data_IF_074975328857
#
_entry.id   IF_074975328857
#
_cell.length_a   1.000
_cell.length_b   1.000
_cell.length_c   1.000
_cell.angle_alpha   90.00
_cell.angle_beta   90.00
_cell.angle_gamma   90.00
#
_symmetry.space_group_name_H-M   'P 1'
#
loop_
_entity.id
_entity.type
_entity.pdbx_description
1 polymer ?
#
# COMPACT_ATOMS: atom_id res chain seq x y z
N UNK A 1 24.07 3.79 16.29
CA UNK A 1 23.68 2.29 15.86
C UNK A 1 24.86 1.08 15.65
N UNK A 2 25.75 0.13 16.15
CA UNK A 2 26.33 -0.56 15.85
C UNK A 2 26.04 -1.86 14.60
N UNK A 3 26.16 -1.59 13.61
CA UNK A 3 25.48 -2.15 12.39
C UNK A 3 26.50 -3.70 12.67
N UNK A 4 25.97 -4.78 12.47
CA UNK A 4 26.60 -6.13 12.92
C UNK A 4 27.64 -6.22 11.52
N UNK A 5 28.34 -6.75 12.44
CA UNK A 5 29.94 -7.38 11.12
C UNK A 5 29.04 -8.39 9.92
N UNK A 6 29.57 -8.08 8.71
CA UNK A 6 28.94 -8.63 8.04
C UNK A 6 29.36 -10.51 8.19
N UNK A 7 28.66 -11.53 8.14
CA UNK A 7 29.17 -13.06 7.84
C UNK A 7 27.58 -13.85 8.13
N UNK A 8 28.15 -15.59 8.59
CA UNK A 8 26.96 -16.53 8.56
C UNK A 8 27.04 -16.20 10.04
N UNK A 9 25.42 -16.19 10.09
CA UNK A 9 24.62 -16.38 11.54
C UNK A 9 23.37 -16.98 11.46
N UNK A 10 22.73 -17.68 12.49
CA UNK A 10 21.63 -18.70 12.95
C UNK A 10 20.83 -18.32 12.09
N UNK A 11 20.47 -19.17 11.26
CA UNK A 11 18.89 -18.56 10.23
C UNK A 11 17.49 -18.31 11.70
N UNK A 12 17.52 -16.86 11.36
CA UNK A 12 16.24 -16.98 12.21
C UNK A 12 14.57 -16.94 11.90
N UNK A 13 14.71 -17.73 11.11
CA UNK A 13 13.80 -18.11 10.77
C UNK A 13 13.69 -19.97 10.05
N UNK A 14 14.78 -20.34 10.12
CA UNK A 14 15.31 -21.75 9.29
C UNK A 14 15.35 -22.70 10.39
N UNK A 15 15.15 -24.18 9.71
CA UNK A 15 15.78 -25.31 10.52
C UNK A 15 17.08 -25.72 11.83
N UNK A 16 17.24 -25.65 12.61
CA UNK A 16 18.42 -26.08 13.36
C UNK A 16 19.68 -26.54 12.31
N UNK A 17 20.38 -25.87 12.70
CA UNK A 17 21.96 -25.99 12.16
C UNK A 17 21.84 -25.30 10.80
N UNK A 18 21.15 -24.08 10.32
CA UNK A 18 21.47 -23.47 9.07
C UNK A 18 21.55 -22.08 9.49
N UNK A 19 22.48 -21.66 8.42
CA UNK A 19 23.00 -20.48 8.57
C UNK A 19 22.55 -19.29 7.39
N UNK A 20 22.67 -17.88 7.64
CA UNK A 20 22.17 -16.79 6.87
C UNK A 20 22.67 -16.00 6.93
N UNK A 21 23.42 -15.49 5.90
CA UNK A 21 24.58 -14.72 5.46
C UNK A 21 24.12 -13.42 5.99
N UNK A 22 24.44 -12.42 6.74
CA UNK A 22 24.34 -11.32 7.07
C UNK A 22 25.57 -10.61 6.13
N UNK A 23 24.72 -9.20 5.37
CA UNK A 23 26.12 -8.47 4.70
C UNK A 23 26.21 -6.87 5.10
N UNK A 24 25.50 -6.88 6.27
CA UNK A 24 25.97 -5.40 7.20
C UNK A 24 24.73 -4.92 7.16
N UNK A 25 23.65 -4.87 6.49
CA UNK A 25 22.33 -4.05 6.00
C UNK A 25 21.15 -5.41 5.73
N UNK A 26 21.17 -5.97 4.91
CA UNK A 26 20.16 -7.33 4.42
C UNK A 26 20.67 -8.86 4.86
N UNK A 27 19.43 -9.41 5.28
CA UNK A 27 19.89 -11.22 4.91
C UNK A 27 19.97 -11.81 3.81
N UNK A 28 20.89 -12.46 3.39
CA UNK A 28 20.59 -12.80 1.54
C UNK A 28 19.52 -13.98 2.03
N UNK A 29 19.18 -14.03 0.81
CA UNK A 29 18.37 -15.40 0.01
C UNK A 29 18.99 -16.88 0.45
N UNK A 30 20.30 -17.21 0.68
CA UNK A 30 20.84 -17.82 0.74
C UNK A 30 21.30 -18.60 1.95
N UNK A 31 21.14 -19.96 2.04
CA UNK A 31 21.15 -20.39 3.28
C UNK A 31 22.21 -21.33 3.36
N UNK A 32 22.75 -22.00 4.28
CA UNK A 32 24.46 -23.03 4.33
C UNK A 32 24.56 -23.55 6.03
N UNK A 33 24.76 -24.76 5.73
CA UNK A 33 24.98 -25.98 6.85
C UNK A 33 26.29 -25.58 7.53
N UNK A 34 27.07 -24.62 6.45
CA UNK A 34 28.45 -24.57 7.28
C UNK A 34 28.80 -22.92 7.18
N UNK A 35 28.78 -22.69 8.50
CA UNK A 35 29.12 -21.25 8.66
C UNK A 35 30.50 -20.51 7.80
N UNK A 36 31.63 -21.26 7.95
CA UNK A 36 32.49 -21.30 7.35
C UNK A 36 33.00 -21.00 5.68
N UNK A 37 31.64 -20.96 5.22
CA UNK A 37 31.67 -21.16 3.97
C UNK A 37 32.16 -19.60 3.07
N UNK A 38 32.50 -19.64 2.31
CA UNK A 38 32.49 -18.03 1.31
C UNK A 38 31.26 -17.28 1.48
N UNK A 39 31.41 -16.08 1.73
CA UNK A 39 30.08 -14.98 1.28
C UNK A 39 29.23 -15.83 0.22
N UNK A 40 28.51 -15.24 -0.05
CA UNK A 40 27.56 -15.45 -1.18
C UNK A 40 28.17 -14.62 -2.19
N UNK A 41 28.22 -15.15 -3.68
CA UNK A 41 28.96 -13.90 -4.59
C UNK A 41 27.62 -12.91 -4.37
N UNK A 42 27.85 -11.36 -4.18
CA UNK A 42 26.87 -10.54 -4.45
C UNK A 42 25.99 -10.18 -5.17
N UNK A 43 25.35 -9.71 -5.92
CA UNK A 43 24.34 -9.60 -7.55
C UNK A 43 25.32 -8.67 -8.05
N UNK A 44 26.43 -8.63 -7.84
CA UNK A 44 27.72 -7.72 -8.85
C UNK A 44 28.01 -8.50 -9.65
N UNK A 45 28.30 -9.80 -9.18
CA UNK A 45 29.13 -10.49 -10.32
C UNK A 45 27.95 -11.38 -11.46
N UNK A 46 26.86 -10.84 -12.22
CA UNK A 46 26.05 -11.46 -13.10
C UNK A 46 25.87 -10.05 -13.93
N UNK A 47 26.13 -8.86 -13.11
CA UNK A 47 25.69 -8.17 -13.60
C UNK A 47 26.95 -7.38 -14.78
N UNK A 48 27.71 -7.71 -15.17
CA UNK A 48 28.97 -7.26 -16.33
C UNK A 48 28.34 -7.96 -17.84
N UNK A 49 27.16 -8.99 -18.18
CA UNK A 49 26.83 -9.20 -19.24
C UNK A 49 25.63 -8.59 -19.58
N UNK A 50 24.86 -8.37 -18.65
CA UNK A 50 23.37 -7.93 -19.57
C UNK A 50 23.60 -6.10 -19.47
N UNK A 51 24.74 -5.88 -18.65
CA UNK A 51 24.63 -4.34 -19.20
C UNK A 51 25.31 -4.12 -20.39
N UNK A 52 25.90 -4.36 -20.92
CA UNK A 52 25.96 -4.54 -22.70
C UNK A 52 24.97 -4.57 -23.54
N UNK A 53 23.70 -5.47 -23.22
CA UNK A 53 22.78 -5.11 -23.97
C UNK A 53 21.75 -4.75 -23.76
N UNK A 54 21.56 -3.90 -22.87
CA UNK A 54 20.58 -3.29 -22.43
C UNK A 54 20.73 -1.96 -23.12
N UNK A 55 22.32 -1.57 -23.11
CA UNK A 55 22.83 0.09 -23.49
C UNK A 55 22.46 -0.12 -25.39
N UNK A 56 22.65 -1.43 -25.84
CA UNK A 56 22.37 -1.46 -27.70
C UNK A 56 21.03 -1.22 -27.65
N UNK A 57 20.11 -1.65 -26.77
CA UNK A 57 18.50 -1.77 -27.08
C UNK A 57 18.39 -0.54 -26.65
N UNK A 58 18.35 0.25 -25.81
CA UNK A 58 18.30 1.49 -25.02
C UNK A 58 18.74 3.04 -26.04
N UNK A 59 19.51 3.10 -26.80
CA UNK A 59 20.03 3.95 -27.90
C UNK A 59 19.07 3.62 -29.21
N UNK A 60 18.92 2.08 -29.20
CA UNK A 60 17.80 2.03 -30.83
C UNK A 60 16.59 2.72 -30.67
N UNK A 61 15.96 2.62 -29.30
CA UNK A 61 14.63 2.73 -28.43
C UNK A 61 14.64 4.67 -28.83
N UNK A 62 15.33 4.86 -28.34
CA UNK A 62 15.53 6.33 -28.45
C UNK A 62 15.78 7.38 -29.58
N UNK A 63 16.50 6.43 -30.61
CA UNK A 63 16.62 6.76 -32.19
C UNK A 63 14.93 6.44 -32.58
N UNK A 64 14.35 5.54 -32.65
CA UNK A 64 13.00 5.33 -33.28
C UNK A 64 11.89 6.81 -32.37
N UNK A 65 12.32 6.91 -31.55
CA UNK A 65 11.46 8.07 -30.49
C UNK A 65 11.67 9.06 -31.26
N UNK A 66 12.92 9.98 -30.99
CA UNK A 66 13.35 11.43 -32.15
C UNK A 66 12.84 10.99 -33.27
N UNK A 67 13.03 10.10 -34.33
CA UNK A 67 12.20 9.84 -36.05
C UNK A 67 10.78 10.26 -36.13
N UNK A 68 9.90 9.52 -34.51
CA UNK A 68 8.52 9.32 -34.49
C UNK A 68 8.31 11.38 -33.71
N UNK A 69 9.09 11.62 -33.19
CA UNK A 69 8.81 12.93 -32.26
C UNK A 69 9.35 14.00 -33.63
N UNK A 70 10.22 13.98 -34.54
CA UNK A 70 10.38 14.69 -35.92
C UNK A 70 9.10 14.40 -36.34
N UNK A 71 8.51 13.55 -37.03
CA UNK A 71 7.73 13.28 -38.11
C UNK A 71 6.05 13.75 -37.64
N UNK A 72 6.07 13.67 -36.35
CA UNK A 72 4.55 14.21 -35.64
C UNK A 72 4.81 16.07 -35.66
N UNK A 73 5.25 16.70 -35.35
CA UNK A 73 6.24 18.17 -35.45
C UNK A 73 6.18 18.74 -36.77
N UNK A 74 6.06 17.96 -38.06
CA UNK A 74 6.24 18.37 -39.78
C UNK A 74 4.63 17.62 -39.52
N UNK A 75 3.66 17.13 -39.32
CA UNK A 75 2.85 16.96 -39.60
C UNK A 75 1.65 17.86 -39.28
N UNK A 76 1.76 18.73 -38.28
CA UNK A 76 1.44 18.99 -36.94
C UNK A 76 1.56 20.75 -37.09
N UNK A 77 1.14 21.77 -37.89
CA UNK A 77 1.25 22.90 -37.56
C UNK A 77 0.98 23.79 -36.10
N UNK A 78 1.77 24.45 -36.45
CA UNK A 78 2.15 25.14 -34.61
C UNK A 78 0.88 25.90 -34.34
N UNK A 79 0.37 25.78 -33.20
CA UNK A 79 -1.06 26.45 -32.94
C UNK A 79 -0.72 28.11 -32.83
N UNK A 80 -1.42 28.37 -33.13
CA UNK A 80 -1.92 30.11 -33.37
C UNK A 80 -2.69 30.41 -31.92
N UNK A 81 -1.73 31.61 -31.12
CA UNK A 81 -2.84 32.20 -30.16
C UNK A 81 -3.98 32.56 -30.14
N UNK A 82 -4.70 32.55 -29.75
CA UNK A 82 -5.83 32.97 -29.46
C UNK A 82 -5.82 34.31 -28.48
N UNK A 83 -6.47 35.58 -29.08
CA UNK A 83 -6.11 36.75 -27.77
C UNK A 83 -7.54 36.79 -26.93
N UNK A 84 -6.98 37.92 -25.82
CA UNK A 84 -7.87 37.69 -24.73
C UNK A 84 -9.25 38.22 -24.57
N UNK A 85 -10.42 37.70 -24.09
CA UNK A 85 -11.58 38.58 -23.96
C UNK A 85 -11.41 39.69 -22.73
N UNK A 86 -12.37 40.87 -23.50
CA UNK A 86 -12.12 41.70 -21.84
C UNK A 86 -13.09 41.17 -20.84
N UNK A 87 -13.04 41.79 -19.89
CA UNK A 87 -13.76 42.03 -17.86
C UNK A 87 -14.49 43.19 -18.64
N UNK A 88 -15.69 42.18 -18.02
CA UNK A 88 -17.04 43.75 -17.52
C UNK A 88 -17.19 44.16 -16.05
N UNK A 89 -16.78 45.32 -15.81
CA UNK A 89 -17.11 45.45 -14.54
C UNK A 89 -18.59 46.01 -14.34
N UNK A 90 -19.11 45.39 -12.92
CA UNK A 90 -20.20 46.09 -12.27
C UNK A 90 -20.16 46.65 -11.08
N UNK A 91 -20.84 47.72 -11.45
CA UNK A 91 -20.67 48.56 -10.27
C UNK A 91 -21.89 48.45 -9.27
N UNK A 92 -21.60 48.87 -8.17
CA UNK A 92 -21.78 48.77 -6.98
C UNK A 92 -23.33 49.15 -6.80
N UNK A 93 -24.57 48.69 -5.46
CA UNK A 93 -25.64 49.15 -5.32
C UNK A 93 -25.41 48.84 -3.54
N UNK A 94 -25.33 50.00 -2.72
CA UNK A 94 -25.86 50.37 -1.49
C UNK A 94 -27.14 50.02 -0.46
N UNK A 95 -27.68 48.98 0.34
CA UNK A 95 -27.85 49.06 0.77
C UNK A 95 -28.09 48.83 2.03
N UNK A 96 -27.99 49.28 3.18
CA UNK A 96 -27.89 49.50 4.52
C UNK A 96 -29.39 49.06 5.08
N UNK A 97 -29.47 47.86 6.00
CA UNK A 97 -30.41 47.82 7.36
C UNK A 97 -29.91 46.95 8.69
N UNK A 98 -30.09 47.61 9.34
CA UNK A 98 -29.31 46.65 10.73
C UNK A 98 -30.11 45.84 10.87
N UNK A 99 -29.74 44.60 11.18
CA UNK A 99 -30.16 43.28 11.75
C UNK A 99 -30.14 42.68 12.69
N UNK A 100 -30.73 42.59 13.94
CA UNK A 100 -30.66 42.40 15.22
C UNK A 100 -29.22 40.81 15.86
N UNK A 101 -28.64 41.65 16.69
CA UNK A 101 -27.47 40.36 17.52
C UNK A 101 -28.14 39.44 17.70
N UNK A 102 -27.48 38.47 17.13
CA UNK A 102 -27.92 36.52 17.60
C UNK A 102 -26.54 36.24 19.11
N UNK A 103 -27.52 35.99 20.27
CA UNK A 103 -26.83 35.29 21.18
C UNK A 103 -25.62 34.36 20.67
N UNK A 104 -24.38 34.44 20.95
CA UNK A 104 -23.15 33.18 20.77
C UNK A 104 -23.86 31.81 21.54
N UNK A 105 -23.82 30.68 20.46
CA UNK A 105 -23.93 29.63 20.49
C UNK A 105 -22.81 29.00 22.05
N UNK A 106 -22.97 28.45 22.63
CA UNK A 106 -22.02 27.74 23.48
C UNK A 106 -21.28 26.77 22.66
N UNK A 107 -19.93 27.15 22.74
CA UNK A 107 -18.62 26.00 22.02
C UNK A 107 -18.63 24.83 23.08
N UNK A 108 -19.44 24.16 22.07
CA UNK A 108 -19.17 22.39 22.55
C UNK A 108 -17.77 22.39 22.26
N UNK A 109 -17.16 21.91 23.49
CA UNK A 109 -15.32 21.74 23.17
C UNK A 109 -15.37 20.44 22.48
N UNK A 110 -14.88 21.05 21.23
CA UNK A 110 -14.18 19.79 20.67
C UNK A 110 -13.38 18.88 21.67
N UNK A 111 -13.31 17.52 21.56
CA UNK A 111 -12.24 16.81 22.25
C UNK A 111 -10.95 16.74 21.77
N UNK A 112 -10.42 17.00 22.91
CA UNK A 112 -9.05 17.35 22.19
C UNK A 112 -8.08 15.45 22.12
N UNK A 113 -7.33 15.71 21.10
CA UNK A 113 -6.98 14.21 20.49
C UNK A 113 -6.25 13.96 21.80
N UNK A 114 -6.66 12.57 22.28
CA UNK A 114 -6.30 11.75 23.47
C UNK A 114 -4.84 11.26 22.78
N UNK A 115 -3.75 11.63 23.55
CA UNK A 115 -2.33 11.26 23.53
C UNK A 115 -2.46 9.48 23.49
N UNK A 116 -2.11 8.80 22.56
CA UNK A 116 -2.09 7.65 22.82
C UNK A 116 -1.09 7.04 22.62
N UNK A 117 -0.47 6.47 23.58
CA UNK A 117 0.64 5.87 24.17
C UNK A 117 0.75 4.98 22.77
N UNK A 118 1.94 4.35 22.37
CA UNK A 118 2.23 3.69 21.03
C UNK A 118 1.91 2.67 21.62
N UNK A 119 1.20 1.45 21.00
CA UNK A 119 0.93 0.29 21.52
C UNK A 119 2.52 -0.51 21.34
N UNK A 120 3.01 -1.43 21.89
CA UNK A 120 4.49 -2.14 22.24
C UNK A 120 4.39 -2.44 20.64
N UNK A 121 5.77 -2.38 20.18
CA UNK A 121 6.07 -3.18 18.48
C UNK A 121 5.81 -4.51 18.47
N UNK A 122 4.35 -5.25 17.81
CA UNK A 122 4.45 -6.81 17.95
C UNK A 122 5.54 -7.46 17.35
N UNK A 123 5.95 -8.56 17.07
CA UNK A 123 6.67 -9.04 15.93
C UNK A 123 6.03 -9.07 14.95
N UNK A 124 6.15 -9.01 13.40
CA UNK A 124 5.10 -9.17 12.58
C UNK A 124 5.37 -11.07 12.36
N UNK A 125 4.70 -11.85 12.30
CA UNK A 125 4.45 -13.16 12.49
C UNK A 125 4.75 -13.23 10.62
N UNK A 126 5.01 -14.67 10.38
CA UNK A 126 5.21 -15.23 9.12
C UNK A 126 4.28 -16.34 9.12
N UNK A 127 3.36 -15.37 7.85
CA UNK A 127 2.28 -16.60 7.43
C UNK A 127 2.48 -17.25 6.27
N UNK A 128 1.32 -17.60 5.45
CA UNK A 128 1.04 -18.30 4.03
C UNK A 128 0.26 -17.99 3.52
N UNK A 129 0.94 -16.81 2.99
CA UNK A 129 -0.60 -15.80 1.87
C UNK A 129 -0.71 -16.91 0.73
N UNK A 130 -0.06 -17.88 0.35
CA UNK A 130 0.13 -18.23 -1.05
C UNK A 130 -1.32 -19.88 -0.69
N UNK A 131 -1.49 -19.40 0.71
CA UNK A 131 -2.07 -21.05 1.53
C UNK A 131 -3.79 -20.70 0.69
N UNK A 132 -4.37 -21.31 -0.14
CA UNK A 132 -6.00 -21.25 -0.72
C UNK A 132 -6.74 -21.91 0.18
N UNK A 133 -7.79 -21.17 0.47
CA UNK A 133 -9.00 -22.08 1.18
C UNK A 133 -9.69 -22.34 -0.61
N UNK A 134 -10.94 -23.47 -0.09
CA UNK A 134 -12.26 -23.35 -1.16
C UNK A 134 -12.55 -21.95 -1.05
N UNK A 135 -13.50 -21.50 -2.06
CA UNK A 135 -14.03 -20.42 -2.07
C UNK A 135 -15.19 -20.54 -3.35
N UNK A 136 -16.16 -19.41 -3.38
CA UNK A 136 -17.43 -19.69 -4.39
C UNK A 136 -16.51 -19.19 -5.44
N UNK A 137 -16.86 -19.82 -6.82
CA UNK A 137 -16.73 -18.87 -8.47
C UNK A 137 -17.70 -18.16 -8.65
N UNK A 138 -17.68 -17.00 -8.10
CA UNK A 138 -18.91 -16.00 -8.61
C UNK A 138 -17.88 -14.65 -8.98
N UNK A 139 -18.39 -13.16 -9.09
CA UNK A 139 -18.17 -12.19 -9.48
C UNK A 139 -17.38 -11.56 -8.29
N UNK A 140 -16.79 -12.27 -7.37
CA UNK A 140 -16.31 -11.55 -6.06
C UNK A 140 -14.72 -11.95 -5.91
N UNK A 141 -13.95 -11.65 -5.05
CA UNK A 141 -12.49 -11.83 -4.39
C UNK A 141 -12.65 -12.39 -3.24
N UNK A 142 -12.34 -13.15 -2.81
CA UNK A 142 -12.45 -14.45 -1.60
C UNK A 142 -11.18 -14.46 -0.65
N UNK A 143 -11.08 -14.23 0.56
CA UNK A 143 -9.77 -14.29 1.50
C UNK A 143 -9.76 -14.58 2.61
N UNK A 144 -9.86 -15.66 3.47
CA UNK A 144 -10.35 -15.54 4.82
C UNK A 144 -12.36 -16.19 4.74
N UNK A 145 -12.52 -15.08 5.84
CA UNK A 145 -14.15 -14.83 6.02
C UNK A 145 -14.73 -13.60 5.38
N UNK A 146 -13.79 -12.88 4.33
CA UNK A 146 -14.04 -11.82 3.54
C UNK A 146 -14.22 -12.03 2.11
N UNK A 147 -15.33 -11.02 1.88
CA UNK A 147 -15.11 -11.18 -0.13
C UNK A 147 -15.01 -9.25 -0.26
N UNK A 148 -14.97 -9.16 -1.66
CA UNK A 148 -15.64 -7.96 -1.85
C UNK A 148 -15.83 -8.16 -3.66
N UNK A 149 -16.71 -7.41 -3.98
CA UNK A 149 -16.87 -7.08 -5.53
C UNK A 149 -15.68 -7.15 -6.53
N UNK A 150 -15.79 -7.77 -7.69
CA UNK A 150 -14.72 -7.55 -8.60
C UNK A 150 -14.93 -5.94 -9.10
N UNK A 151 -13.48 -6.01 -8.93
CA UNK A 151 -13.37 -4.60 -10.05
C UNK A 151 -12.84 -4.97 -11.49
N UNK A 152 -13.88 -4.42 -12.26
CA UNK A 152 -13.64 -4.83 -13.83
C UNK A 152 -12.60 -4.14 -14.20
N UNK A 153 -11.75 -2.74 -13.76
CA UNK A 153 -10.81 -1.74 -14.11
C UNK A 153 -9.42 -2.33 -13.93
N UNK A 154 -9.48 -3.31 -12.46
CA UNK A 154 -8.35 -4.05 -12.00
C UNK A 154 -7.81 -5.59 -13.29
N UNK A 155 -6.67 -5.66 -12.62
CA UNK A 155 -6.36 -7.11 -13.32
C UNK A 155 -7.38 -8.22 -12.77
N UNK A 156 -7.05 -9.50 -12.99
CA UNK A 156 -7.97 -10.42 -12.57
C UNK A 156 -7.18 -10.18 -11.44
N UNK A 157 -7.93 -11.11 -10.10
CA UNK A 157 -7.77 -11.79 -8.51
C UNK A 157 -6.62 -12.74 -8.91
N UNK A 158 -5.42 -12.74 -7.89
CA UNK A 158 -4.17 -13.21 -8.14
C UNK A 158 -3.95 -13.15 -6.34
N UNK A 159 -3.24 -14.88 -5.93
CA UNK A 159 -2.19 -14.46 -4.79
C UNK A 159 -1.42 -13.28 -4.31
N UNK A 160 -1.55 -12.93 -3.12
CA UNK A 160 -0.90 -12.27 -2.61
C UNK A 160 -0.18 -12.67 -1.84
N UNK A 161 1.17 -12.20 -2.10
CA UNK A 161 2.40 -12.03 -1.06
C UNK A 161 3.46 -11.25 -0.44
N UNK A 162 3.16 -10.13 -1.10
CA UNK A 162 3.34 -9.00 -0.05
C UNK A 162 2.75 -8.83 1.71
N UNK A 163 1.71 -9.29 1.54
CA UNK A 163 0.65 -9.26 2.91
C UNK A 163 1.99 -11.32 3.64
N UNK A 164 3.14 -10.55 3.81
CA UNK A 164 3.58 -12.49 3.93
C UNK A 164 3.25 -12.85 5.60
N UNK A 165 2.58 -11.91 6.44
CA UNK A 165 1.89 -12.56 7.83
C UNK A 165 0.35 -12.91 7.54
N UNK A 166 -0.48 -12.96 6.32
CA UNK A 166 -1.96 -13.34 6.28
C UNK A 166 -1.53 -14.86 5.71
N UNK A 167 -2.74 -15.37 5.65
CA UNK A 167 -3.24 -16.70 4.84
C UNK A 167 -4.66 -16.15 3.90
N UNK A 168 -4.46 -17.43 2.82
CA UNK A 168 -5.52 -17.25 2.03
C UNK A 168 -5.87 -15.65 1.17
N UNK A 169 -5.11 -15.41 1.29
CA UNK A 169 -4.94 -13.77 0.69
C UNK A 169 -4.68 -13.50 -0.53
N UNK A 170 -6.10 -12.71 -1.57
CA UNK A 170 -6.26 -12.86 -2.69
C UNK A 170 -6.03 -11.01 -3.07
N UNK A 171 -6.09 -10.34 -4.21
CA UNK A 171 -5.79 -9.27 -4.58
C UNK A 171 -6.23 -9.31 -6.17
N UNK A 172 -6.43 -7.93 -6.02
CA UNK A 172 -6.45 -7.27 -7.38
C UNK A 172 -5.67 -5.86 -7.17
N UNK A 173 -4.83 -5.85 -9.13
CA UNK A 173 -4.03 -4.37 -8.73
C UNK A 173 -4.57 -4.04 -10.41
N UNK A 174 -4.21 -2.42 -9.96
CA UNK A 174 -4.08 -1.76 -11.30
C UNK A 174 -2.96 -0.81 -11.12
N UNK A 175 -2.63 -1.21 -12.45
CA UNK A 175 -1.02 -0.27 -12.75
C UNK A 175 -1.57 1.14 -13.10
N UNK A 176 -0.77 2.00 -12.19
CA UNK A 176 -1.40 3.52 -12.46
C UNK A 176 -0.58 4.29 -13.24
N UNK A 177 0.80 3.53 -12.77
CA UNK A 177 2.14 3.96 -13.73
C UNK A 177 2.91 3.07 -13.83
N UNK A 178 3.81 3.05 -14.88
CA UNK A 178 4.46 2.07 -15.23
C UNK A 178 6.09 1.58 -15.01
N UNK A 179 6.10 3.26 -14.98
CA UNK A 179 7.81 3.98 -14.77
C UNK A 179 8.03 5.01 -14.15
N UNK A 180 8.72 4.97 -12.83
CA UNK A 180 8.48 3.38 -11.99
C UNK A 180 6.91 3.55 -11.54
N UNK A 181 7.48 2.25 -11.31
CA UNK A 181 5.92 1.00 -11.49
C UNK A 181 5.49 1.70 -9.81
N UNK A 182 3.62 2.11 -10.32
CA UNK A 182 2.64 2.36 -9.06
C UNK A 182 1.61 1.52 -9.40
N UNK A 183 1.23 1.09 -8.24
CA UNK A 183 -0.38 0.44 -8.58
C UNK A 183 -1.21 0.91 -7.18
N UNK A 184 -2.29 0.47 -7.72
CA UNK A 184 -3.28 0.67 -6.52
C UNK A 184 -3.76 -0.97 -6.48
N UNK A 185 -3.92 -1.19 -5.07
CA UNK A 185 -4.21 -2.72 -4.27
C UNK A 185 -5.35 -2.60 -3.68
N UNK A 186 -6.64 -3.75 -3.67
CA UNK A 186 -7.31 -4.07 -2.79
C UNK A 186 -7.13 -5.39 -2.74
N UNK A 187 -6.88 -6.39 -1.51
CA UNK A 187 -6.96 -7.25 -0.91
C UNK A 187 -7.67 -7.91 0.33
N UNK A 188 -8.25 -9.17 0.23
CA UNK A 188 -8.71 -9.80 1.26
C UNK A 188 -7.74 -11.01 1.63
N UNK A 189 -7.85 -11.45 2.69
CA UNK A 189 -7.32 -12.60 3.59
C UNK A 189 -7.36 -12.40 5.14
N UNK A 190 -6.68 -13.49 6.04
CA UNK A 190 -7.00 -14.17 7.13
C UNK A 190 -5.78 -13.75 7.81
N UNK A 191 -5.96 -13.15 8.86
CA UNK A 191 -4.88 -13.24 9.97
C UNK A 191 -5.03 -14.16 11.00
N UNK A 192 -4.46 -14.64 11.73
CA UNK A 192 -4.26 -16.30 12.60
C UNK A 192 -4.53 -15.46 14.30
N UNK A 193 -5.07 -15.80 15.08
CA UNK A 193 -4.80 -15.40 16.54
C UNK A 193 -3.80 -16.31 17.13
N UNK A 194 -3.38 -17.67 16.46
CA UNK A 194 -2.36 -17.95 16.97
C UNK A 194 -1.06 -17.73 16.11
N UNK A 195 -1.09 -16.56 16.15
CA UNK A 195 0.32 -15.86 15.42
C UNK A 195 0.67 -14.61 15.94
N UNK A 196 -0.33 -14.07 16.76
CA UNK A 196 -0.48 -13.07 18.10
C UNK A 196 -1.18 -12.10 17.97
N UNK A 197 -2.43 -12.32 16.47
CA UNK A 197 -3.74 -11.19 16.79
C UNK A 197 -4.32 -11.60 17.11
N UNK A 198 -4.85 -11.35 18.88
CA UNK A 198 -5.29 -11.74 20.06
C UNK A 198 -5.87 -11.02 20.89
N UNK A 199 -5.86 -9.32 20.38
CA UNK A 199 -5.65 -8.64 21.50
C UNK A 199 -6.89 -7.59 21.25
N UNK A 200 -7.89 -8.04 20.72
CA UNK A 200 -9.34 -7.77 20.01
C UNK A 200 -9.04 -6.84 18.48
N UNK A 201 -10.17 -6.12 18.15
CA UNK A 201 -10.21 -5.81 16.91
C UNK A 201 -9.69 -4.67 16.73
N UNK A 202 -9.25 -3.30 17.33
CA UNK A 202 -8.54 -2.42 17.54
C UNK A 202 -6.93 -2.97 17.35
N UNK A 203 -6.60 -3.52 18.43
CA UNK A 203 -5.17 -3.77 18.17
C UNK A 203 -4.72 -4.70 17.34
N UNK A 204 -5.45 -5.70 16.71
CA UNK A 204 -5.91 -6.32 15.41
C UNK A 204 -5.55 -5.29 14.55
N UNK A 205 -5.80 -4.78 14.02
CA UNK A 205 -5.94 -3.35 13.01
C UNK A 205 -4.89 -2.88 13.06
N UNK A 206 -4.35 -2.03 14.23
CA UNK A 206 -2.86 -1.47 14.76
C UNK A 206 -1.77 -2.78 14.32
N UNK A 207 -2.10 -3.46 14.67
CA UNK A 207 -1.11 -4.83 14.31
C UNK A 207 -0.35 -4.60 12.90
N UNK A 208 -1.72 -5.12 11.55
CA UNK A 208 -2.00 -5.38 10.61
C UNK A 208 -1.40 -3.91 10.22
N UNK A 209 -1.44 -3.09 10.41
CA UNK A 209 -1.39 -1.24 9.77
C UNK A 209 0.85 -1.75 9.85
N UNK A 210 0.98 -1.63 11.17
CA UNK A 210 2.41 -1.90 11.35
C UNK A 210 2.82 -3.32 11.09
N UNK A 211 2.50 -4.14 10.30
CA UNK A 211 3.10 -5.34 9.82
C UNK A 211 3.56 -4.88 7.96
N UNK A 212 2.34 -4.17 7.63
CA UNK A 212 2.20 -3.51 5.97
C UNK A 212 3.23 -2.53 5.97
N UNK A 213 3.47 -1.65 7.36
CA UNK A 213 4.36 -0.77 7.19
C UNK A 213 5.72 -1.01 7.12
N UNK A 214 6.35 -1.99 8.13
CA UNK A 214 7.54 -2.49 8.30
C UNK A 214 7.45 -3.51 7.27
N UNK A 215 6.60 -3.68 6.76
CA UNK A 215 7.03 -5.21 5.67
C UNK A 215 7.94 -5.18 4.43
N UNK A 216 7.95 -5.64 3.38
CA UNK A 216 8.16 -5.60 2.04
C UNK A 216 7.07 -4.29 1.69
N UNK A 217 6.11 -3.72 2.01
CA UNK A 217 5.13 -3.36 1.01
C UNK A 217 5.85 -1.71 0.89
N UNK A 218 6.33 -1.08 1.89
CA UNK A 218 6.31 -0.01 2.45
C UNK A 218 7.95 0.57 2.99
N UNK A 219 8.59 -0.28 3.87
CA UNK A 219 9.36 -0.46 4.22
C UNK A 219 11.00 0.05 3.38
N UNK A 220 11.09 -0.20 2.12
CA UNK A 220 11.97 0.06 1.21
C UNK A 220 11.92 1.82 1.38
N UNK A 221 10.84 2.21 1.32
CA UNK A 221 10.49 3.58 1.33
C UNK A 221 10.42 4.67 1.93
N UNK A 222 11.05 4.07 3.00
CA UNK A 222 10.88 5.08 4.62
C UNK A 222 9.46 5.99 4.48
N UNK A 223 8.45 4.67 5.41
CA UNK A 223 7.17 5.23 5.19
C UNK A 223 6.57 6.23 6.36
N UNK A 224 5.90 6.91 6.38
CA UNK A 224 5.42 7.59 7.35
C UNK A 224 4.08 7.85 7.26
N UNK A 225 3.27 6.95 8.52
CA UNK A 225 1.98 6.98 8.61
C UNK A 225 1.17 8.11 9.70
N UNK A 226 -0.08 8.63 8.55
CA UNK A 226 -1.23 9.84 9.45
C UNK A 226 -2.21 9.04 9.12
N UNK A 227 -3.25 8.69 10.67
CA UNK A 227 -4.37 8.54 10.24
C UNK A 227 -5.36 9.47 10.00
N UNK A 228 -6.96 8.90 9.62
CA UNK A 228 -7.91 9.61 8.91
C UNK A 228 -8.88 9.44 9.82
N UNK A 229 -8.37 7.88 10.35
CA UNK A 229 -9.95 7.81 11.04
C UNK A 229 -9.06 6.46 11.38
N UNK A 230 -9.95 5.98 12.79
CA UNK A 230 -9.52 4.70 13.30
C UNK A 230 -10.58 4.47 14.34
N UNK A 231 -11.85 3.55 13.77
CA UNK A 231 -12.81 3.45 14.73
C UNK A 231 -13.40 2.01 14.72
N UNK A 232 -14.57 1.44 15.39
CA UNK A 232 -15.25 0.45 15.45
C UNK A 232 -15.98 -0.07 13.93
N UNK A 233 -15.86 -0.97 13.45
CA UNK A 233 -17.26 -0.96 12.37
C UNK A 233 -17.88 -2.89 12.59
N UNK A 234 -18.67 -3.05 11.73
CA UNK A 234 -19.48 -4.06 11.96
C UNK A 234 -19.57 -4.31 10.61
N UNK A 235 -19.21 -5.77 9.72
CA UNK A 235 -19.53 -6.41 8.37
C UNK A 235 -20.55 -7.75 8.26
N UNK A 236 -22.12 -7.78 8.42
CA UNK A 236 -22.80 -9.03 7.90
C UNK A 236 -22.85 -9.23 9.61
N UNK A 237 -22.89 -8.25 10.96
CA UNK A 237 -23.29 -8.79 11.86
C UNK A 237 -21.95 -9.63 12.87
N UNK A 238 -20.65 -9.59 11.82
CA UNK A 238 -18.84 -9.70 12.42
C UNK A 238 -18.58 -8.25 13.39
N UNK A 239 -18.13 -8.11 14.36
CA UNK A 239 -17.04 -6.63 14.51
C UNK A 239 -16.35 -6.99 14.71
N UNK A 240 -15.48 -5.98 14.03
CA UNK A 240 -14.42 -5.71 13.38
C UNK A 240 -13.81 -4.17 13.97
N UNK A 241 -12.54 -3.78 12.97
CA UNK A 241 -12.16 -2.50 13.02
C UNK A 241 -11.71 -1.59 11.56
N UNK A 242 -12.07 -1.04 11.65
CA UNK A 242 -11.46 0.11 10.43
C UNK A 242 -10.38 0.65 10.83
N UNK A 243 -8.77 0.79 10.01
CA UNK A 243 -7.89 1.94 10.24
C UNK A 243 -7.68 3.11 8.63
N UNK A 244 -8.03 3.80 8.84
CA UNK A 244 -8.22 4.75 7.21
C UNK A 244 -6.48 5.31 7.56
N UNK A 245 -5.69 5.40 6.52
CA UNK A 245 -4.21 6.09 6.79
C UNK A 245 -3.74 6.96 5.37
N UNK A 246 -3.32 8.00 5.78
CA UNK A 246 -2.33 8.16 4.43
C UNK A 246 -0.74 7.83 4.92
N UNK A 247 -0.11 6.96 3.99
CA UNK A 247 1.43 6.38 4.31
C UNK A 247 2.22 7.31 3.29
N UNK A 248 2.68 8.13 3.40
CA UNK A 248 3.45 8.94 2.39
C UNK A 248 4.79 8.60 2.84
N UNK A 249 5.74 8.58 1.67
CA UNK A 249 7.37 8.01 1.00
C UNK A 249 7.99 8.42 0.76
N UNK A 250 9.28 8.72 1.66
CA UNK A 250 10.38 9.72 1.30
C UNK A 250 11.39 10.01 0.04
N UNK A 251 11.31 8.54 -0.97
CA UNK A 251 12.09 8.25 -1.53
C UNK A 251 11.90 9.19 -2.97
N UNK A 252 12.84 9.50 -3.33
CA UNK A 252 12.70 10.80 -4.76
C UNK A 252 12.44 10.00 -5.87
N UNK A 253 11.52 10.54 -6.63
CA UNK A 253 11.37 10.25 -8.33
C UNK A 253 10.40 9.45 -8.12
N UNK A 254 9.42 9.36 -7.14
CA UNK A 254 8.27 8.40 -7.10
C UNK A 254 7.07 9.50 -7.62
N UNK A 255 6.09 8.51 -8.38
CA UNK A 255 4.94 9.44 -9.48
C UNK A 255 4.03 10.36 -8.25
N UNK A 256 3.94 9.59 -7.03
CA UNK A 256 3.20 10.22 -5.91
C UNK A 256 3.45 9.95 -4.74
N UNK A 257 3.38 10.89 -3.60
CA UNK A 257 3.78 11.51 -2.38
C UNK A 257 3.79 10.06 -1.17
N UNK A 258 2.63 8.81 -2.33
CA UNK A 258 2.03 7.99 -0.91
C UNK A 258 0.95 7.45 -1.33
N UNK A 259 0.19 6.68 -0.70
CA UNK A 259 -1.13 5.77 -0.85
C UNK A 259 -1.68 6.11 0.03
N UNK A 260 -3.04 6.92 0.34
CA UNK A 260 -3.98 6.49 0.83
C UNK A 260 -4.73 5.06 1.37
N UNK A 261 -4.65 5.01 2.25
CA UNK A 261 -5.01 3.27 2.54
C UNK A 261 -5.84 2.94 3.54
N UNK A 262 -6.51 2.15 3.41
CA UNK A 262 -7.87 1.75 4.06
C UNK A 262 -7.30 0.03 5.10
N UNK A 263 -7.07 -0.32 6.08
CA UNK A 263 -7.11 -1.55 6.69
C UNK A 263 -8.47 -1.80 7.96
N UNK A 264 -8.86 -2.92 7.26
CA UNK A 264 -9.87 -3.08 8.32
C UNK A 264 -9.48 -4.84 8.59
N UNK A 265 -10.07 -5.24 10.03
CA UNK A 265 -9.89 -6.21 10.36
C UNK A 265 -11.79 -6.94 10.68
N UNK A 266 -11.93 -8.19 10.52
CA UNK A 266 -13.21 -8.36 10.85
C UNK A 266 -13.16 -9.97 11.78
N UNK A 267 -13.70 -10.35 13.01
CA UNK A 267 -13.98 -11.75 13.87
C UNK A 267 -14.55 -12.37 13.09
N UNK A 268 -13.53 -13.78 13.04
CA UNK A 268 -13.96 -14.88 12.56
C UNK A 268 -13.14 -15.78 13.35
N UNK A 269 -14.19 -16.27 14.64
CA UNK A 269 -13.68 -17.04 15.61
C UNK A 269 -12.74 -16.67 16.28
N UNK A 270 -11.37 -17.62 16.40
CA UNK A 270 -9.93 -16.82 16.73
C UNK A 270 -9.40 -16.46 16.19
N UNK A 271 -9.77 -16.49 14.62
CA UNK A 271 -9.13 -15.51 13.71
C UNK A 271 -9.67 -14.39 13.35
N UNK A 272 -9.30 -13.40 12.19
CA UNK A 272 -9.62 -12.40 11.51
C UNK A 272 -9.46 -12.45 9.84
N UNK A 273 -10.80 -11.97 9.60
CA UNK A 273 -10.88 -11.39 8.48
C UNK A 273 -9.73 -10.26 8.15
N UNK A 274 -8.82 -10.04 6.94
CA UNK A 274 -8.25 -8.69 6.30
C UNK A 274 -8.92 -8.47 5.40
N UNK A 275 -9.35 -6.61 5.20
CA UNK A 275 -9.05 -6.32 3.89
C UNK A 275 -8.03 -5.35 4.16
N UNK A 276 -7.40 -4.96 2.75
CA UNK A 276 -6.31 -3.92 2.63
C UNK A 276 -6.77 -3.24 1.11
N UNK A 277 -6.66 -2.19 0.76
CA UNK A 277 -6.69 -1.49 0.01
C UNK A 277 -5.97 -0.27 0.55
N UNK A 278 -5.00 -0.13 -1.22
CA UNK A 278 -4.45 1.24 -1.52
C UNK A 278 -4.68 1.97 -2.67
N UNK A 279 -4.34 3.58 -2.79
CA UNK A 279 -4.37 4.11 -3.76
C UNK A 279 -3.59 5.64 -3.64
N UNK A 280 -2.82 5.84 -4.83
CA UNK A 280 -2.45 6.77 -4.75
C UNK A 280 -2.98 8.09 -3.98
N UNK A 281 -2.71 8.80 -3.03
CA UNK A 281 -2.83 9.71 -2.81
C UNK A 281 -2.71 11.13 -3.80
N UNK A 282 -3.85 11.48 -3.80
CA UNK A 282 -4.79 12.64 -5.22
C UNK A 282 -5.45 12.24 -6.34
N UNK A 283 -5.75 10.80 -6.40
CA UNK A 283 -5.69 9.93 -7.35
C UNK A 283 -7.76 10.17 -6.79
N UNK A 284 -8.68 10.97 -6.94
CA UNK A 284 -10.02 11.12 -6.70
C UNK A 284 -10.66 9.81 -7.42
N UNK A 285 -10.46 9.29 -8.76
CA UNK A 285 -11.19 7.88 -9.27
C UNK A 285 -10.48 6.74 -8.79
N UNK A 286 -9.29 6.36 -8.55
CA UNK A 286 -9.07 5.80 -7.57
C UNK A 286 -9.82 5.19 -6.20
N UNK A 287 -9.61 6.91 -5.36
CA UNK A 287 -10.25 6.81 -4.22
C UNK A 287 -11.73 6.49 -4.28
N UNK A 288 -12.42 6.80 -5.22
CA UNK A 288 -13.78 6.35 -5.26
C UNK A 288 -14.33 4.89 -5.55
N UNK A 289 -13.07 4.04 -6.80
CA UNK A 289 -12.97 2.77 -6.24
C UNK A 289 -12.81 1.98 -4.91
N UNK A 290 -11.86 2.63 -4.37
CA UNK A 290 -11.46 2.27 -3.14
C UNK A 290 -13.14 2.44 -1.73
N UNK A 291 -13.44 3.54 -1.85
CA UNK A 291 -14.99 3.66 -1.27
C UNK A 291 -16.01 2.52 -1.95
N UNK A 292 -15.91 2.09 -2.94
CA UNK A 292 -16.58 1.38 -3.69
C UNK A 292 -16.87 0.18 -2.91
N UNK A 293 -15.33 -0.50 -3.15
CA UNK A 293 -15.43 -1.53 -2.38
C UNK A 293 -15.18 -2.08 -1.11
N UNK A 294 -15.42 -1.12 -0.37
CA UNK A 294 -15.42 -0.76 0.98
C UNK A 294 -16.41 -1.27 1.22
N UNK A 295 -17.84 -0.51 0.61
CA UNK A 295 -19.04 -0.67 0.67
C UNK A 295 -19.48 -2.24 0.50
N UNK A 296 -18.72 -2.67 -0.49
CA UNK A 296 -18.80 -4.25 -1.27
C UNK A 296 -18.62 -5.06 -0.31
N UNK A 297 -18.00 -5.06 0.61
CA UNK A 297 -17.27 -5.70 1.52
C UNK A 297 -18.48 -7.07 1.97
N UNK A 298 -18.39 -8.14 2.54
CA UNK A 298 -19.53 -9.23 2.95
C UNK A 298 -18.24 -10.01 4.18
N UNK A 299 -18.99 -10.50 5.19
CA UNK A 299 -18.17 -11.54 5.70
C UNK A 299 -19.04 -12.43 5.89
N UNK A 300 -18.52 -14.06 6.12
CA UNK A 300 -19.37 -15.11 6.21
C UNK A 300 -18.77 -16.46 7.23
#
# INVERSE_FOLDING_TARGET
>A
MAGGLTGWYPDPGGARGRYRYWNGTNWSVETTDDPRQSPPAGPDGAAGQRRRWGLVIGVLAVAVIIVVALGVVITRGWPTAEPPLPSSTVVGGDDSSPTPTPTPPSTSASPSPSSRTPAPLVPCPVGDPTLRLPHPTDDRVYGGNLSFVREASFLPAEPETRISFGYDVAQQDFSVNDDPGWIAQLAVGQLRGTDGFVHGAQNTAESFVQCAITGNMYNPYDPTRSDRRSEPLTIDGHPGWVIETDITVSTQGLPFPGDRTVFIVVADGDNWGLFFGAVPIGDAALGRVLTRTVRSLQAS
#
